data_IF_399247104949
#
_entry.id   IF_399247104949
#
_cell.length_a   1.000
_cell.length_b   1.000
_cell.length_c   1.000
_cell.angle_alpha   90.00
_cell.angle_beta   90.00
_cell.angle_gamma   90.00
#
_symmetry.space_group_name_H-M   'P 1'
#
loop_
_entity.id
_entity.type
_entity.pdbx_description
1 polymer ?
#
# COMPACT_ATOMS: atom_id res chain seq x y z
N UNK A 1 17.19 -13.26 -21.06
CA UNK A 1 16.60 -12.19 -20.02
C UNK A 1 16.18 -11.13 -21.48
N UNK A 2 16.00 -11.35 -22.27
CA UNK A 2 15.23 -10.39 -23.79
C UNK A 2 13.96 -10.66 -23.64
N UNK A 3 13.31 -11.93 -23.65
CA UNK A 3 11.69 -11.98 -24.09
C UNK A 3 11.00 -11.47 -23.15
N UNK A 4 11.71 -10.91 -21.89
CA UNK A 4 10.42 -10.18 -20.78
C UNK A 4 10.63 -8.68 -21.46
N UNK A 5 12.16 -8.23 -21.65
CA UNK A 5 11.87 -6.70 -22.27
C UNK A 5 11.55 -6.28 -23.65
N UNK A 6 11.16 -7.75 -24.19
CA UNK A 6 10.18 -7.70 -25.43
C UNK A 6 8.69 -7.72 -25.58
N UNK A 7 8.09 -7.76 -24.40
CA UNK A 7 6.93 -8.30 -24.38
C UNK A 7 6.21 -6.45 -24.10
N UNK A 8 5.36 -6.84 -24.12
CA UNK A 8 4.37 -5.03 -24.41
C UNK A 8 4.18 -4.27 -22.77
N UNK A 9 4.23 -3.27 -22.57
CA UNK A 9 4.61 -2.82 -20.87
C UNK A 9 2.79 -3.92 -20.22
N UNK A 10 2.01 -3.41 -20.59
CA UNK A 10 0.86 -3.73 -20.03
C UNK A 10 0.95 -5.09 -19.76
N UNK A 11 1.65 -6.23 -20.50
CA UNK A 11 1.45 -7.46 -19.95
C UNK A 11 2.74 -7.48 -19.33
N UNK A 12 4.00 -7.06 -18.75
CA UNK A 12 4.51 -6.76 -17.96
C UNK A 12 4.14 -6.31 -16.36
N UNK A 13 3.41 -5.53 -16.52
CA UNK A 13 2.70 -5.02 -15.21
C UNK A 13 1.57 -6.05 -14.75
N UNK A 14 0.87 -6.73 -15.43
CA UNK A 14 -0.43 -7.68 -15.46
C UNK A 14 0.84 -9.26 -14.64
N UNK A 15 1.76 -9.19 -15.43
CA UNK A 15 2.73 -10.55 -14.76
C UNK A 15 2.86 -10.21 -13.44
N UNK A 16 3.39 -9.17 -13.38
CA UNK A 16 4.01 -8.94 -11.78
C UNK A 16 2.48 -8.88 -10.80
N UNK A 17 1.60 -8.12 -11.27
CA UNK A 17 0.88 -7.82 -10.43
C UNK A 17 -0.07 -9.79 -10.35
N UNK A 18 0.11 -10.19 -10.90
CA UNK A 18 -0.63 -11.46 -10.93
C UNK A 18 0.58 -12.55 -9.73
N UNK A 19 2.04 -12.04 -9.79
CA UNK A 19 2.78 -12.65 -9.25
C UNK A 19 2.38 -12.37 -7.74
N UNK A 20 3.01 -10.71 -7.46
CA UNK A 20 2.29 -9.94 -6.36
C UNK A 20 0.74 -10.64 -5.28
N UNK A 21 -0.42 -10.87 -6.38
CA UNK A 21 -1.49 -11.50 -5.82
C UNK A 21 -0.84 -12.74 -5.29
N UNK A 22 -0.01 -13.93 -6.20
CA UNK A 22 0.42 -15.44 -5.25
C UNK A 22 1.11 -15.19 -4.32
N UNK A 23 1.71 -14.53 -4.27
CA UNK A 23 3.13 -14.16 -2.98
C UNK A 23 2.13 -13.92 -1.76
N UNK A 24 0.94 -12.76 -1.75
CA UNK A 24 -0.33 -12.85 -1.32
C UNK A 24 -1.06 -13.47 -0.60
N UNK A 25 -1.70 -14.59 -1.57
CA UNK A 25 -2.40 -16.02 -1.53
C UNK A 25 -1.69 -16.35 -0.71
N UNK A 26 -0.40 -16.61 -1.13
CA UNK A 26 0.57 -17.72 -0.14
C UNK A 26 0.61 -17.58 0.89
N UNK A 27 1.11 -16.57 1.50
CA UNK A 27 1.17 -15.58 2.86
C UNK A 27 -0.17 -16.02 3.73
N UNK A 28 -1.37 -15.82 3.06
CA UNK A 28 -2.72 -16.31 3.79
C UNK A 28 -2.77 -17.80 3.64
N UNK A 29 -2.47 -18.09 3.14
CA UNK A 29 -2.06 -19.56 3.21
C UNK A 29 -1.22 -20.42 4.49
N UNK A 30 -0.66 -19.82 4.91
CA UNK A 30 0.23 -19.96 6.18
C UNK A 30 -0.75 -19.57 7.53
N UNK A 31 -1.84 -19.10 7.65
CA UNK A 31 -2.76 -18.20 8.29
C UNK A 31 -3.46 -19.79 8.90
N UNK A 32 -3.81 -20.63 7.64
CA UNK A 32 -5.22 -21.62 8.28
C UNK A 32 -4.62 -22.53 9.02
N UNK A 33 -3.46 -22.93 9.12
CA UNK A 33 -2.79 -23.65 9.62
C UNK A 33 -2.06 -23.42 10.88
N UNK A 34 -2.59 -22.24 11.43
CA UNK A 34 -1.91 -21.31 13.01
C UNK A 34 -3.23 -21.02 13.65
N UNK A 35 -3.15 -21.63 14.86
CA UNK A 35 -4.52 -21.15 15.36
C UNK A 35 -4.28 -20.09 15.89
N UNK A 36 -3.38 -19.35 16.53
CA UNK A 36 -2.98 -18.51 17.80
C UNK A 36 -1.19 -17.81 16.94
N UNK A 37 -1.35 -16.90 16.88
CA UNK A 37 0.04 -16.21 16.62
C UNK A 37 -0.35 -15.55 17.60
N UNK A 38 1.38 -15.14 18.21
CA UNK A 38 1.93 -13.86 19.37
C UNK A 38 1.72 -12.62 18.65
N UNK A 39 1.52 -11.61 19.48
CA UNK A 39 0.76 -10.18 19.21
C UNK A 39 1.90 -9.64 18.79
N UNK A 40 3.39 -10.22 19.09
CA UNK A 40 4.65 -9.34 19.13
C UNK A 40 5.55 -9.75 17.77
N UNK A 41 4.92 -11.02 17.04
CA UNK A 41 5.14 -11.29 15.69
C UNK A 41 4.27 -10.62 14.86
N UNK A 42 3.17 -10.55 14.93
CA UNK A 42 1.83 -9.65 14.14
C UNK A 42 2.50 -8.02 14.21
N UNK A 43 3.37 -7.39 15.35
CA UNK A 43 3.65 -6.23 15.33
C UNK A 43 5.12 -5.96 14.55
N UNK A 44 5.55 -7.25 14.56
CA UNK A 44 7.09 -7.13 13.48
C UNK A 44 6.41 -7.00 12.46
N UNK A 45 5.56 -8.29 11.39
CA UNK A 45 5.22 -8.26 10.34
C UNK A 45 5.03 -7.34 9.37
N UNK A 46 3.72 -6.68 10.67
CA UNK A 46 2.95 -5.62 9.47
C UNK A 46 3.63 -4.20 9.94
N UNK A 47 4.67 -4.40 11.44
CA UNK A 47 6.00 -3.27 11.06
C UNK A 47 6.73 -3.09 10.09
N UNK A 48 7.00 -4.23 9.61
CA UNK A 48 8.40 -4.48 8.29
C UNK A 48 7.55 -4.42 6.97
N UNK A 49 6.26 -5.09 6.97
CA UNK A 49 5.92 -4.57 5.99
C UNK A 49 5.27 -2.62 5.93
N UNK A 50 4.85 -2.32 6.74
CA UNK A 50 4.66 -0.91 6.55
C UNK A 50 6.57 0.34 6.02
N UNK A 51 7.32 -0.28 6.98
CA UNK A 51 8.66 -0.11 6.38
C UNK A 51 9.17 -0.14 4.97
N UNK A 52 9.10 -1.44 4.31
CA UNK A 52 8.88 -1.74 2.73
C UNK A 52 8.34 -0.97 1.78
N UNK A 53 7.11 -0.65 2.70
CA UNK A 53 6.21 0.21 1.32
C UNK A 53 6.77 1.22 1.98
N UNK A 54 7.21 2.02 2.58
CA UNK A 54 7.69 3.64 2.89
C UNK A 54 8.78 3.59 2.20
N UNK A 55 9.70 2.63 1.92
CA UNK A 55 11.49 2.64 1.57
C UNK A 55 10.83 2.70 -0.05
N UNK A 56 10.45 1.87 -0.45
CA UNK A 56 10.17 1.74 -2.05
C UNK A 56 9.53 2.77 -2.44
N UNK A 57 8.72 3.35 -1.76
CA UNK A 57 7.71 4.96 -2.15
C UNK A 57 8.99 5.51 -2.34
N UNK A 58 9.95 6.04 -0.84
CA UNK A 58 10.64 7.56 -1.38
C UNK A 58 11.80 6.50 -2.42
N UNK A 59 12.65 5.68 -2.39
CA UNK A 59 13.71 4.94 -3.27
C UNK A 59 13.18 4.65 -4.91
N UNK A 60 12.06 3.88 -4.99
CA UNK A 60 11.29 3.56 -6.57
C UNK A 60 10.44 4.34 -7.36
N UNK A 61 9.74 5.22 -6.25
CA UNK A 61 9.48 6.49 -6.66
C UNK A 61 9.55 7.77 -6.74
N UNK A 62 9.63 8.20 -5.07
CA UNK A 62 10.08 9.82 -5.19
C UNK A 62 11.57 10.13 -5.47
N UNK A 63 12.38 9.61 -5.54
CA UNK A 63 14.04 9.71 -6.39
C UNK A 63 13.98 9.72 -7.48
N UNK A 64 13.58 8.56 -8.36
CA UNK A 64 13.21 9.17 -9.69
C UNK A 64 12.34 10.16 -10.30
N UNK A 65 11.73 10.60 -9.49
CA UNK A 65 10.44 11.16 -9.65
C UNK A 65 11.01 12.95 -9.76
N UNK A 66 12.09 12.82 -8.99
CA UNK A 66 12.84 14.26 -9.07
C UNK A 66 13.65 14.23 -10.50
N UNK A 67 14.13 13.54 -10.84
CA UNK A 67 14.96 13.29 -12.50
C UNK A 67 14.51 13.19 -13.44
N UNK A 68 13.00 13.43 -13.62
CA UNK A 68 12.20 13.46 -15.00
C UNK A 68 11.88 14.98 -14.92
N UNK A 69 12.11 15.32 -16.43
CA UNK A 69 12.26 16.86 -16.49
C UNK A 69 10.60 16.97 -16.72
N UNK A 70 10.26 18.39 -16.10
CA UNK A 70 8.54 18.67 -16.19
C UNK A 70 8.53 20.75 -16.24
N UNK A 71 7.56 20.64 -16.66
CA UNK A 71 7.16 22.31 -17.19
C UNK A 71 7.54 23.24 -15.59
N UNK A 72 7.62 22.96 -14.32
CA UNK A 72 7.83 23.05 -13.29
C UNK A 72 9.21 22.54 -12.47
N UNK A 73 9.54 23.48 -11.57
CA UNK A 73 10.74 23.00 -10.70
C UNK A 73 10.56 21.55 -10.05
N UNK A 74 11.20 20.42 -10.77
CA UNK A 74 10.79 18.67 -9.85
C UNK A 74 10.45 18.71 -8.96
N UNK A 75 11.31 19.45 -7.77
CA UNK A 75 10.74 19.55 -6.10
C UNK A 75 8.96 19.87 -5.99
N UNK A 76 8.68 20.75 -6.65
CA UNK A 76 7.27 21.19 -6.78
C UNK A 76 6.64 20.36 -7.13
N UNK A 77 6.84 19.79 -8.63
CA UNK A 77 5.85 19.06 -8.42
C UNK A 77 5.39 17.64 -7.95
N UNK A 78 6.87 17.03 -7.30
CA UNK A 78 6.55 15.90 -6.61
C UNK A 78 6.49 16.00 -4.95
N UNK A 79 6.42 17.01 -4.72
CA UNK A 79 5.81 17.65 -3.34
C UNK A 79 4.06 17.53 -3.53
N UNK A 80 4.34 18.53 -4.29
CA UNK A 80 2.58 18.83 -4.45
C UNK A 80 1.78 17.42 -4.82
N UNK A 81 2.34 16.81 -5.87
CA UNK A 81 1.67 15.43 -5.95
C UNK A 81 1.68 14.36 -4.79
N UNK A 82 2.84 14.57 -4.18
CA UNK A 82 2.72 13.44 -2.84
C UNK A 82 1.87 14.26 -2.14
N UNK A 83 1.64 15.48 -1.89
CA UNK A 83 0.62 15.94 -0.13
C UNK A 83 -0.88 16.11 -0.92
N UNK A 84 -0.86 15.87 -2.68
CA UNK A 84 -2.16 16.09 -2.86
C UNK A 84 -2.58 14.21 -2.83
N UNK A 85 -2.08 13.47 -3.17
CA UNK A 85 -1.76 11.38 -2.70
C UNK A 85 -2.02 11.77 -1.16
N UNK A 86 -1.35 12.56 0.05
CA UNK A 86 -1.64 12.10 1.03
C UNK A 86 -2.93 12.74 1.62
N UNK A 87 -2.97 14.24 1.45
CA UNK A 87 -5.00 14.40 1.18
C UNK A 87 -5.80 13.99 0.94
N UNK A 88 -5.54 13.40 -0.29
CA UNK A 88 -7.05 11.84 -0.61
C UNK A 88 -7.01 11.10 -0.08
N UNK A 89 -5.96 10.47 0.68
CA UNK A 89 -5.97 9.79 1.55
C UNK A 89 -6.53 9.72 2.90
N UNK A 90 -6.30 10.68 3.35
CA UNK A 90 -6.81 11.25 4.79
C UNK A 90 -8.30 11.73 4.34
N UNK A 91 -8.90 12.07 2.83
CA UNK A 91 -9.96 12.77 2.90
C UNK A 91 -10.80 11.49 2.77
N UNK A 92 -10.45 10.11 2.15
CA UNK A 92 -10.54 9.06 2.21
C UNK A 92 -11.55 8.38 3.54
N UNK A 93 -10.22 8.70 4.25
CA UNK A 93 -10.72 8.47 5.51
C UNK A 93 -11.64 9.18 6.63
N UNK A 94 -12.16 10.10 6.34
CA UNK A 94 -12.71 10.71 6.63
C UNK A 94 -14.10 10.86 6.45
N UNK A 95 -14.55 10.18 5.15
CA UNK A 95 -15.45 9.68 4.33
C UNK A 95 -16.01 8.51 4.94
N UNK A 96 -14.87 7.66 4.83
CA UNK A 96 -14.74 6.30 5.51
C UNK A 96 -15.58 6.35 6.81
N UNK A 97 -14.94 7.13 7.85
CA UNK A 97 -15.52 7.46 9.48
C UNK A 97 -16.44 7.84 9.33
N UNK A 98 -16.97 9.01 9.01
CA UNK A 98 -18.26 9.45 8.93
C UNK A 98 -19.23 8.43 8.18
N UNK A 99 -19.10 7.41 7.47
CA UNK A 99 -20.03 6.31 7.32
C UNK A 99 -19.84 4.90 8.23
N UNK A 100 -18.78 4.99 8.91
CA UNK A 100 -18.62 4.39 9.57
C UNK A 100 -19.24 4.02 11.09
N UNK A 101 -19.51 5.37 11.43
CA UNK A 101 -19.80 5.98 13.31
C UNK A 101 -20.66 5.27 13.13
N UNK A 102 -21.81 4.60 12.80
CA UNK A 102 -23.56 4.21 13.10
C UNK A 102 -23.09 2.51 12.87
N UNK A 103 -21.64 2.24 13.31
CA UNK A 103 -21.79 0.37 13.23
C UNK A 103 -21.09 0.73 14.71
N UNK A 104 -20.16 1.41 15.02
CA UNK A 104 -19.22 1.01 16.48
C UNK A 104 -20.57 1.74 17.42
N UNK A 105 -21.07 2.43 17.33
CA UNK A 105 -22.56 3.33 18.45
C UNK A 105 -23.37 1.82 18.92
N UNK A 106 -23.31 1.06 17.84
CA UNK A 106 -24.25 0.09 18.15
C UNK A 106 -23.77 -1.82 19.54
N UNK A 107 -22.08 -1.51 18.85
CA UNK A 107 -21.64 -2.53 19.93
C UNK A 107 -21.03 -2.63 21.15
N UNK A 108 -21.29 -1.35 21.75
CA UNK A 108 -20.72 -0.74 23.04
C UNK A 108 -22.38 -0.77 23.74
N UNK A 109 -23.49 -0.88 23.47
CA UNK A 109 -24.73 -1.31 23.71
C UNK A 109 -25.39 -2.50 24.45
N UNK A 110 -24.67 -3.25 23.95
CA UNK A 110 -24.53 -4.43 24.37
C UNK A 110 -23.33 -5.75 25.13
N UNK A 111 -23.02 -4.57 25.72
CA UNK A 111 -22.50 -5.20 26.97
C UNK A 111 -22.38 -4.80 28.07
N UNK A 112 -23.36 -4.17 29.41
CA UNK A 112 -22.92 -3.33 30.24
C UNK A 112 -24.57 -4.23 31.08
#
# INVERSE_FOLDING_TARGET
MQFFFSLHPVMQAFLASLLMFLFTSLGAVAVFGSKKMPSSLLTLLTGGAAGIMVAASFFSLLLPALEYESALPSYVTVTLGFALGGAFILLSDRILTRTRGRYFSAGERGEV
#
